data_IF_492830848083
#
_entry.id   IF_492830848083
#
_cell.length_a   1.000
_cell.length_b   1.000
_cell.length_c   1.000
_cell.angle_alpha   90.00
_cell.angle_beta   90.00
_cell.angle_gamma   90.00
#
_symmetry.space_group_name_H-M   'P 1'
#
loop_
_entity.id
_entity.type
_entity.pdbx_description
1 polymer ?
#
# COMPACT_ATOMS: atom_id res chain seq x y z
N UNK A 1 -11.27 26.83 -21.37
CA UNK A 1 -9.89 25.44 -21.37
C UNK A 1 -9.58 25.02 -20.34
N UNK A 2 -10.48 23.89 -20.44
CA UNK A 2 -10.26 22.92 -19.59
C UNK A 2 -9.40 21.25 -19.25
N UNK A 3 -8.02 21.54 -18.56
CA UNK A 3 -7.33 20.52 -18.13
C UNK A 3 -7.43 19.68 -17.51
N UNK A 4 -7.89 18.49 -18.66
CA UNK A 4 -7.26 16.95 -17.91
C UNK A 4 -7.27 17.00 -16.66
N UNK A 5 -7.85 15.15 -16.03
CA UNK A 5 -8.16 14.57 -15.34
C UNK A 5 -8.24 12.79 -16.26
N UNK A 6 -6.99 12.35 -16.63
CA UNK A 6 -7.42 11.16 -16.97
C UNK A 6 -7.42 10.16 -15.48
N UNK A 7 -8.58 9.48 -15.79
CA UNK A 7 -9.08 8.81 -14.72
C UNK A 7 -8.05 7.47 -15.18
N UNK A 8 -6.84 6.97 -14.70
CA UNK A 8 -6.64 5.30 -14.87
C UNK A 8 -7.03 4.86 -14.08
N UNK A 9 -8.26 4.34 -14.26
CA UNK A 9 -8.30 3.00 -13.61
C UNK A 9 -7.93 1.25 -13.58
N UNK A 10 -6.66 1.87 -12.68
CA UNK A 10 -5.50 0.69 -12.67
C UNK A 10 -7.23 -0.51 -11.72
N UNK A 11 -8.36 -1.35 -12.31
CA UNK A 11 -8.05 -2.06 -11.53
C UNK A 11 -6.63 -3.42 -11.14
N UNK A 12 -5.87 -3.45 -10.48
CA UNK A 12 -5.34 -4.02 -9.93
C UNK A 12 -5.83 -5.37 -8.89
N UNK A 13 -6.31 -6.38 -9.30
CA UNK A 13 -6.78 -8.00 -8.62
C UNK A 13 -7.11 -7.68 -7.40
N UNK A 14 -8.44 -8.28 -7.61
CA UNK A 14 -8.74 -8.92 -6.56
C UNK A 14 -9.18 -10.29 -6.91
N UNK A 15 -8.31 -11.18 -6.86
CA UNK A 15 -8.53 -12.78 -6.91
C UNK A 15 -7.42 -13.66 -6.43
N UNK A 16 -7.16 -13.66 -4.63
CA UNK A 16 -5.60 -14.08 -4.47
C UNK A 16 -6.61 -15.53 -3.77
N UNK A 17 -7.63 -16.08 -3.48
CA UNK A 17 -8.26 -16.74 -2.75
C UNK A 17 -8.53 -17.91 -3.27
N UNK A 18 -7.28 -18.84 -3.62
CA UNK A 18 -7.30 -19.72 -4.73
C UNK A 18 -6.45 -21.01 -4.03
N UNK A 19 -5.59 -21.10 -3.40
CA UNK A 19 -5.31 -22.36 -2.99
C UNK A 19 -5.82 -23.45 -1.69
N UNK A 20 -6.79 -24.08 -1.60
CA UNK A 20 -6.77 -25.17 -0.63
C UNK A 20 -7.10 -26.62 -1.11
N UNK A 21 -6.75 -27.21 -1.87
CA UNK A 21 -6.67 -28.83 -1.11
C UNK A 21 -5.20 -29.54 -1.15
N UNK A 22 -5.35 -29.86 -0.07
CA UNK A 22 -4.29 -31.04 0.48
C UNK A 22 -2.80 -31.16 -0.27
N UNK A 23 -1.77 -30.60 0.70
CA UNK A 23 -0.96 -31.80 1.25
C UNK A 23 -0.51 -31.09 2.92
N UNK A 24 -0.60 -32.07 3.61
CA UNK A 24 0.28 -31.78 5.43
C UNK A 24 1.72 -31.63 4.84
N UNK A 25 1.79 -30.09 4.87
CA UNK A 25 3.28 -29.46 4.19
C UNK A 25 3.47 -29.19 5.76
N UNK A 26 4.66 -30.04 6.58
CA UNK A 26 5.62 -29.56 7.24
C UNK A 26 6.98 -29.07 6.36
N UNK A 27 6.00 -28.49 5.53
CA UNK A 27 7.24 -27.82 4.52
C UNK A 27 8.39 -26.48 4.84
N UNK A 28 9.24 -26.60 4.83
CA UNK A 28 10.42 -25.60 4.30
C UNK A 28 9.74 -25.26 3.10
N UNK A 29 9.61 -23.92 3.56
CA UNK A 29 9.14 -22.85 2.18
C UNK A 29 10.87 -23.25 1.15
N UNK A 30 10.77 -23.56 -0.21
CA UNK A 30 11.60 -24.13 -1.22
C UNK A 30 12.31 -22.75 -1.38
N UNK A 31 13.10 -23.25 -1.77
CA UNK A 31 14.06 -21.53 -2.49
C UNK A 31 13.80 -20.66 -3.41
N UNK A 32 12.77 -21.42 -4.19
CA UNK A 32 12.22 -20.72 -5.05
C UNK A 32 10.89 -19.99 -4.30
N UNK A 33 9.93 -20.22 -3.46
CA UNK A 33 9.16 -19.97 -2.75
C UNK A 33 9.58 -18.52 -1.72
N UNK A 34 11.16 -18.88 -1.11
CA UNK A 34 11.84 -17.73 -0.52
C UNK A 34 11.88 -16.20 -1.52
N UNK A 35 12.38 -17.05 -3.19
CA UNK A 35 13.34 -15.73 -3.54
C UNK A 35 11.83 -15.10 -4.34
N UNK A 36 10.68 -15.66 -4.40
CA UNK A 36 9.46 -15.37 -4.81
C UNK A 36 8.79 -14.07 -3.69
N UNK A 37 8.84 -14.71 -2.58
CA UNK A 37 8.77 -13.88 -1.21
C UNK A 37 9.31 -12.09 -1.48
N UNK A 38 10.94 -12.71 -1.77
CA UNK A 38 11.78 -10.95 -1.81
C UNK A 38 11.40 -10.23 -2.92
N UNK A 39 10.72 -10.77 -3.83
CA UNK A 39 10.33 -10.21 -4.91
C UNK A 39 8.98 -9.27 -4.38
N UNK A 40 8.20 -9.94 -3.90
CA UNK A 40 7.05 -9.45 -3.22
C UNK A 40 7.21 -8.10 -1.88
N UNK A 41 8.53 -8.57 -1.35
CA UNK A 41 8.87 -7.53 -0.38
C UNK A 41 9.38 -6.23 -1.28
N UNK A 42 10.03 -6.27 -2.19
CA UNK A 42 10.60 -5.27 -3.06
C UNK A 42 9.46 -4.18 -3.55
N UNK A 43 8.61 -5.02 -3.75
CA UNK A 43 7.29 -4.07 -4.31
C UNK A 43 6.40 -3.74 -3.34
N UNK A 44 6.28 -4.59 -2.26
CA UNK A 44 5.79 -3.82 -0.79
C UNK A 44 6.32 -2.45 -0.49
N UNK A 45 8.16 -2.66 -0.55
CA UNK A 45 8.66 -1.31 0.24
C UNK A 45 8.49 -0.46 -1.38
N UNK A 46 8.43 -0.44 -2.44
CA UNK A 46 7.91 0.55 -3.47
C UNK A 46 6.68 1.78 -3.37
N UNK A 47 5.88 0.34 -2.73
CA UNK A 47 4.24 0.99 -2.54
C UNK A 47 4.57 1.60 -1.24
N UNK A 48 5.24 1.10 -0.38
CA UNK A 48 5.17 2.03 1.03
C UNK A 48 5.59 3.38 0.73
N UNK A 49 7.19 3.57 -0.22
CA UNK A 49 7.80 4.59 -0.42
C UNK A 49 6.36 6.04 -1.35
N UNK A 50 6.29 5.26 -2.22
CA UNK A 50 5.04 5.60 -2.37
C UNK A 50 3.82 6.00 -2.09
N UNK A 51 3.24 5.76 -0.95
CA UNK A 51 1.87 5.75 -0.35
C UNK A 51 2.66 6.73 0.90
N UNK A 52 3.62 6.51 1.68
CA UNK A 52 4.61 7.62 2.53
C UNK A 52 4.45 9.16 1.35
N UNK A 53 4.90 9.12 0.60
CA UNK A 53 4.81 10.37 -0.34
C UNK A 53 3.57 11.17 -0.67
N UNK A 54 2.75 10.50 -0.84
CA UNK A 54 1.26 10.72 -1.17
C UNK A 54 0.56 11.25 0.21
N UNK A 55 1.09 10.54 1.40
CA UNK A 55 0.82 11.00 2.93
C UNK A 55 1.26 12.67 3.57
N UNK A 56 2.62 12.92 3.00
CA UNK A 56 2.71 13.88 2.98
C UNK A 56 2.22 15.01 2.37
N UNK A 57 2.43 14.53 1.17
CA UNK A 57 1.68 15.69 0.14
C UNK A 57 -0.16 16.01 0.23
N UNK A 58 -0.42 14.97 1.29
CA UNK A 58 -2.13 15.03 1.61
C UNK A 58 -1.67 16.40 2.77
N UNK A 59 -0.83 15.76 3.82
CA UNK A 59 -0.97 17.07 4.62
C UNK A 59 -0.71 17.97 4.15
N UNK A 60 0.41 18.44 3.63
CA UNK A 60 1.04 20.03 3.03
C UNK A 60 -0.32 20.38 2.46
N UNK A 61 -1.02 19.85 1.58
CA UNK A 61 -2.26 20.49 0.90
C UNK A 61 -3.64 20.76 1.62
N UNK A 62 -3.54 19.90 2.66
CA UNK A 62 -4.19 20.30 3.90
C UNK A 62 -3.76 21.73 4.98
N UNK A 63 -2.72 21.79 4.88
CA UNK A 63 -2.14 22.78 5.83
C UNK A 63 -2.17 24.08 5.01
N UNK A 64 -2.42 23.59 3.63
CA UNK A 64 -1.89 25.07 2.55
C UNK A 64 -3.36 25.52 2.34
N UNK A 65 -4.37 24.79 2.31
CA UNK A 65 -5.87 25.17 2.29
C UNK A 65 -6.32 25.94 3.29
N UNK A 66 -6.11 25.01 4.74
CA UNK A 66 -6.38 25.88 5.94
C UNK A 66 -5.78 27.58 5.97
N UNK A 67 -4.51 26.98 5.38
CA UNK A 67 -4.07 28.74 5.55
C UNK A 67 -4.56 29.84 4.58
N UNK A 68 -5.52 29.09 3.56
CA UNK A 68 -6.30 29.91 2.35
C UNK A 68 -7.36 30.33 2.42
N UNK A 69 -7.79 29.62 3.89
CA UNK A 69 -9.52 29.87 4.33
C UNK A 69 -10.20 28.86 3.85
N UNK A 70 -9.90 27.60 3.44
CA UNK A 70 -10.43 26.71 2.51
C UNK A 70 -10.59 25.47 3.23
N UNK A 71 -11.92 25.33 4.22
CA UNK A 71 -11.84 24.49 5.04
C UNK A 71 -12.48 22.95 4.33
N UNK A 72 -13.64 23.58 3.46
CA UNK A 72 -13.70 22.06 3.02
C UNK A 72 -12.98 21.40 2.02
N UNK A 73 -11.57 22.15 1.19
CA UNK A 73 -10.66 21.69 0.36
C UNK A 73 -9.81 20.72 1.64
N UNK A 74 -9.61 21.65 3.14
CA UNK A 74 -8.37 21.01 4.47
C UNK A 74 -9.24 20.09 4.73
N UNK A 75 -10.31 19.75 5.36
CA UNK A 75 -11.07 18.52 5.15
C UNK A 75 -10.87 17.32 4.41
N UNK A 76 -10.74 17.59 3.27
CA UNK A 76 -10.77 16.76 2.11
C UNK A 76 -9.15 16.15 2.35
N UNK A 77 -8.41 17.18 2.02
CA UNK A 77 -7.20 16.16 2.06
C UNK A 77 -6.39 15.45 3.60
N UNK A 78 -7.49 16.03 4.74
CA UNK A 78 -7.24 14.87 5.59
C UNK A 78 -7.43 14.09 5.72
N UNK A 79 -8.62 13.79 4.80
CA UNK A 79 -9.56 12.13 4.97
C UNK A 79 -8.70 11.59 4.30
N UNK A 80 -8.05 12.15 2.85
CA UNK A 80 -6.94 11.37 1.86
C UNK A 80 -5.89 10.86 3.01
N UNK A 81 -5.35 11.46 3.87
CA UNK A 81 -4.10 11.39 5.11
C UNK A 81 -4.32 10.41 5.77
N UNK A 82 -5.39 10.63 6.29
CA UNK A 82 -6.70 9.24 7.20
C UNK A 82 -6.21 8.05 6.08
N UNK A 83 -6.75 7.99 4.78
CA UNK A 83 -6.51 6.85 4.22
C UNK A 83 -5.53 6.11 3.82
N UNK A 84 -4.09 6.85 3.37
CA UNK A 84 -3.04 6.74 3.16
C UNK A 84 -2.69 6.31 4.41
N UNK A 85 -2.74 6.53 5.81
CA UNK A 85 -2.19 6.22 6.90
C UNK A 85 -2.80 4.75 7.30
N UNK A 86 -3.97 4.57 6.77
CA UNK A 86 -4.42 3.16 7.28
C UNK A 86 -3.82 2.07 6.15
N UNK A 87 -3.80 2.68 4.53
CA UNK A 87 -2.89 1.86 3.34
C UNK A 87 -1.75 1.80 4.18
N UNK A 88 -1.05 2.50 4.51
CA UNK A 88 0.29 2.28 5.27
C UNK A 88 0.70 0.90 6.24
N UNK A 89 -0.28 1.47 7.18
CA UNK A 89 -0.78 0.41 7.93
C UNK A 89 -0.60 -1.36 7.79
N UNK A 90 -1.50 -1.45 6.57
CA UNK A 90 -2.25 -2.42 6.06
C UNK A 90 -0.62 -2.74 5.23
N UNK A 91 -0.07 -2.15 4.74
CA UNK A 91 1.50 -2.22 3.90
C UNK A 91 2.34 -2.94 5.20
N UNK A 92 2.67 -2.37 6.00
CA UNK A 92 3.97 -2.86 6.54
C UNK A 92 3.34 -3.75 7.42
N UNK A 93 1.90 -4.12 7.71
CA UNK A 93 1.62 -5.77 8.31
C UNK A 93 1.68 -6.71 7.28
N UNK A 94 1.51 -6.88 6.20
CA UNK A 94 2.03 -7.61 4.86
C UNK A 94 3.11 -7.79 4.74
N UNK A 95 4.25 -6.85 4.92
CA UNK A 95 5.90 -6.73 4.81
C UNK A 95 6.29 -8.11 6.11
N UNK A 96 5.47 -7.52 7.31
CA UNK A 96 5.87 -8.43 8.43
C UNK A 96 5.16 -9.70 8.58
N UNK A 97 4.13 -9.66 7.96
CA UNK A 97 3.77 -11.41 7.54
C UNK A 97 4.54 -11.88 6.44
N UNK A 98 4.78 -11.68 5.58
CA UNK A 98 6.15 -12.51 4.70
C UNK A 98 7.39 -12.41 5.59
N UNK A 99 7.67 -11.52 6.02
CA UNK A 99 9.01 -11.76 6.34
C UNK A 99 9.38 -12.61 7.71
N UNK A 100 8.02 -12.35 8.78
CA UNK A 100 7.75 -13.80 9.62
C UNK A 100 7.74 -15.11 8.87
N UNK A 101 6.53 -15.62 7.98
CA UNK A 101 6.40 -16.66 7.08
C UNK A 101 7.47 -17.05 7.08
N UNK A 102 8.37 -16.38 6.01
CA UNK A 102 9.18 -16.85 5.20
C UNK A 102 10.75 -16.80 5.90
N UNK A 103 10.84 -16.36 7.28
CA UNK A 103 11.83 -16.26 8.25
C UNK A 103 12.90 -15.39 7.42
N UNK A 104 12.57 -14.44 6.83
CA UNK A 104 13.13 -13.39 5.75
C UNK A 104 13.89 -11.80 7.19
N UNK A 105 15.25 -11.80 6.89
CA UNK A 105 15.40 -10.92 7.86
C UNK A 105 14.76 -8.89 7.26
#
# INVERSE_FOLDING_TARGET
MAAGAKQGRLAIVSDWTGWSTTRRWTGVADDSDVAQARVFLAALDDEIATVSAQLEDARRLAAEARARGNAPTGTWHEQQAATHKRTLRELHRQTQNLRTRFTLA
#
